data_IF_056996501927
#
_entry.id   IF_056996501927
#
_cell.length_a   1.000
_cell.length_b   1.000
_cell.length_c   1.000
_cell.angle_alpha   90.00
_cell.angle_beta   90.00
_cell.angle_gamma   90.00
#
_symmetry.space_group_name_H-M   'P 1'
#
loop_
_entity.id
_entity.type
_entity.pdbx_description
1 polymer ?
#
# COMPACT_ATOMS: atom_id res chain seq x y z
N UNK A 1 -10.38 -16.36 19.66
CA UNK A 1 -8.90 -15.54 19.38
C UNK A 1 -9.18 -14.41 18.39
N UNK A 2 -9.76 -14.77 17.20
CA UNK A 2 -9.86 -13.88 16.26
C UNK A 2 -10.93 -12.40 16.81
N UNK A 3 -11.56 -12.52 17.38
CA UNK A 3 -12.61 -11.83 17.93
C UNK A 3 -11.73 -10.71 19.21
N UNK A 4 -10.97 -11.72 19.75
CA UNK A 4 -10.28 -10.50 20.76
C UNK A 4 -9.28 -9.70 20.28
N UNK A 5 -8.46 -10.15 18.83
CA UNK A 5 -7.53 -9.20 17.92
C UNK A 5 -8.31 -8.40 17.06
N UNK A 6 -9.80 -8.51 16.75
CA UNK A 6 -10.63 -7.40 16.15
C UNK A 6 -11.01 -6.44 17.45
N UNK A 7 -10.82 -6.64 18.45
CA UNK A 7 -11.58 -5.80 19.52
C UNK A 7 -10.10 -5.13 20.16
N UNK A 8 -8.90 -6.01 19.92
CA UNK A 8 -7.98 -5.00 20.64
C UNK A 8 -7.37 -3.76 19.20
N UNK A 9 -7.78 -4.22 18.00
CA UNK A 9 -7.36 -3.26 16.94
C UNK A 9 -8.01 -1.93 17.10
N UNK A 10 -9.73 -2.38 17.32
CA UNK A 10 -11.09 -1.62 17.88
C UNK A 10 -9.99 -0.42 18.77
N UNK A 11 -9.73 -0.92 20.06
CA UNK A 11 -9.31 -0.25 21.31
C UNK A 11 -7.96 0.57 20.40
N UNK A 12 -6.80 -0.28 19.76
CA UNK A 12 -5.82 0.50 19.55
C UNK A 12 -5.84 1.93 18.65
N UNK A 13 -6.95 1.56 17.55
CA UNK A 13 -7.47 2.78 16.98
C UNK A 13 -8.18 4.09 17.86
N UNK A 14 -8.90 3.52 18.83
CA UNK A 14 -9.68 4.63 19.48
C UNK A 14 -8.62 5.00 20.81
N UNK A 15 -7.32 4.28 21.20
CA UNK A 15 -6.28 5.00 21.61
C UNK A 15 -6.04 5.98 20.87
N UNK A 16 -5.20 5.25 19.84
CA UNK A 16 -4.70 6.47 19.04
C UNK A 16 -5.78 7.51 18.50
N UNK A 17 -6.68 7.42 18.34
CA UNK A 17 -7.37 8.62 17.83
C UNK A 17 -7.47 8.89 16.14
N UNK A 18 -6.61 7.87 15.61
CA UNK A 18 -7.13 7.47 13.77
C UNK A 18 -6.67 6.32 14.05
N UNK A 19 -7.17 5.82 12.79
CA UNK A 19 -7.12 4.59 11.73
C UNK A 19 -5.51 3.99 11.59
N UNK A 20 -4.42 4.73 11.99
CA UNK A 20 -3.00 4.35 11.85
C UNK A 20 -2.46 2.65 12.02
N UNK A 21 -2.87 2.74 13.73
CA UNK A 21 -2.59 0.75 14.11
C UNK A 21 -3.05 -0.16 13.41
N UNK A 22 -4.08 0.20 12.48
CA UNK A 22 -4.77 -1.00 12.16
C UNK A 22 -4.92 -0.69 10.16
N UNK A 23 -4.46 0.24 9.99
CA UNK A 23 -4.22 0.53 8.31
C UNK A 23 -3.87 1.04 8.30
N UNK A 24 -2.65 0.33 6.78
CA UNK A 24 -1.92 0.62 6.20
C UNK A 24 -2.03 0.62 4.47
N UNK A 25 -0.86 0.37 3.88
CA UNK A 25 -0.77 0.51 2.53
C UNK A 25 -1.85 -0.91 1.86
N UNK A 26 -1.84 -1.99 2.69
CA UNK A 26 -2.68 -3.23 2.38
C UNK A 26 -4.44 -2.36 2.10
N UNK A 27 -4.40 -2.06 3.07
CA UNK A 27 -5.98 -1.51 3.45
C UNK A 27 -6.43 -0.62 1.93
N UNK A 28 -5.17 1.04 1.50
CA UNK A 28 -5.41 1.17 0.09
C UNK A 28 -5.33 0.32 -0.66
N UNK A 29 -4.74 -0.83 -1.10
CA UNK A 29 -4.94 -1.43 -2.13
C UNK A 29 -6.17 -2.45 -2.13
N UNK A 30 -6.83 -3.09 -1.35
CA UNK A 30 -7.94 -3.63 -0.99
C UNK A 30 -8.89 -2.56 -1.20
N UNK A 31 -9.02 -1.00 -0.87
CA UNK A 31 -9.61 -0.09 -1.68
C UNK A 31 -9.70 0.30 -2.72
N UNK A 32 -8.67 0.24 -3.45
CA UNK A 32 -8.62 0.54 -4.85
C UNK A 32 -9.05 -1.02 -5.48
N UNK A 33 -9.02 -2.08 -4.70
CA UNK A 33 -9.66 -3.02 -5.75
C UNK A 33 -11.03 -3.01 -5.62
N UNK A 34 -11.67 -2.47 -4.47
CA UNK A 34 -13.11 -1.88 -3.71
C UNK A 34 -13.73 -0.93 -4.94
N UNK A 35 -13.00 0.02 -5.15
CA UNK A 35 -13.91 1.11 -6.85
C UNK A 35 -13.63 0.59 -7.82
N UNK A 36 -13.38 -0.59 -8.28
CA UNK A 36 -13.57 -1.49 -9.63
C UNK A 36 -13.34 -0.17 -11.16
N UNK A 37 -11.89 0.24 -10.39
CA UNK A 37 -11.23 0.94 -11.51
C UNK A 37 -10.47 0.74 -12.46
N UNK A 38 -9.77 -0.19 -12.07
CA UNK A 38 -8.53 -1.75 -12.71
C UNK A 38 -8.91 -2.95 -12.80
N UNK A 39 -10.13 -3.32 -11.69
CA UNK A 39 -10.80 -4.75 -12.08
C UNK A 39 -12.12 -4.54 -11.86
N UNK A 40 -12.78 -5.92 -12.41
CA UNK A 40 -14.22 -6.31 -12.03
C UNK A 40 -14.29 -5.97 -10.60
N UNK A 41 -16.21 -5.85 -10.05
CA UNK A 41 -16.03 -6.27 -8.50
C UNK A 41 -15.79 -7.95 -8.63
N UNK A 42 -15.06 -7.57 -7.04
CA UNK A 42 -14.79 -8.83 -6.69
C UNK A 42 -15.31 -9.64 -5.42
N UNK A 43 -16.06 -10.90 -5.69
CA UNK A 43 -16.49 -11.95 -4.39
C UNK A 43 -15.98 -12.07 -3.79
N UNK A 44 -15.22 -11.52 -2.63
CA UNK A 44 -14.37 -11.10 -1.89
C UNK A 44 -14.65 -10.61 -0.74
N UNK A 45 -15.07 -10.96 0.79
CA UNK A 45 -14.55 -9.72 1.74
C UNK A 45 -13.76 -8.90 1.90
N UNK A 46 -13.67 -7.64 2.32
CA UNK A 46 -13.03 -6.94 2.81
C UNK A 46 -11.60 -7.31 3.38
N UNK A 47 -11.80 -8.46 4.59
CA UNK A 47 -10.59 -8.66 5.29
C UNK A 47 -9.31 -9.85 4.38
N UNK A 48 -10.43 -10.45 3.46
CA UNK A 48 -9.31 -11.22 2.08
C UNK A 48 -8.88 -10.76 1.42
N UNK A 49 -9.51 -9.83 0.95
CA UNK A 49 -8.96 -8.51 -0.20
C UNK A 49 -7.67 -7.67 1.03
N UNK A 50 -7.79 -7.52 1.92
CA UNK A 50 -6.59 -7.07 2.93
C UNK A 50 -5.88 -7.80 3.32
N UNK A 51 -5.96 -8.82 3.66
CA UNK A 51 -4.81 -10.35 3.88
C UNK A 51 -4.11 -10.84 2.73
N UNK A 52 -4.80 -10.82 1.50
CA UNK A 52 -3.72 -10.80 -0.12
C UNK A 52 -3.29 -9.77 -0.31
N UNK A 53 -2.94 -8.54 0.21
CA UNK A 53 -2.52 -6.86 0.04
C UNK A 53 -1.75 -6.81 0.89
N UNK A 54 -1.99 -7.71 2.34
CA UNK A 54 -1.04 -7.51 2.89
C UNK A 54 0.75 -8.20 2.35
N UNK A 55 0.37 -9.34 1.71
CA UNK A 55 1.31 -10.49 1.54
C UNK A 55 2.00 -9.59 0.09
N UNK A 56 1.51 -9.04 -0.27
CA UNK A 56 1.87 -8.22 -1.73
C UNK A 56 2.85 -7.15 -1.00
N UNK A 57 2.32 -6.40 0.17
CA UNK A 57 3.11 -5.43 0.78
C UNK A 57 4.41 -5.19 1.54
N UNK A 58 4.48 -6.70 2.24
CA UNK A 58 5.30 -7.10 3.24
C UNK A 58 6.65 -7.18 2.06
N UNK A 59 6.16 -8.00 0.51
CA UNK A 59 6.95 -8.21 -0.77
C UNK A 59 7.74 -6.77 -0.87
N UNK A 60 7.00 -6.16 -1.06
CA UNK A 60 7.50 -4.98 -1.93
C UNK A 60 8.36 -3.95 -0.80
N UNK A 61 7.44 -4.02 0.25
CA UNK A 61 8.72 -3.05 1.19
C UNK A 61 10.10 -4.10 1.70
N UNK A 62 10.08 -5.24 1.58
CA UNK A 62 11.03 -5.79 1.68
C UNK A 62 12.23 -5.61 0.31
N UNK A 63 11.60 -5.79 -0.82
CA UNK A 63 12.05 -5.11 -2.07
C UNK A 63 12.72 -3.87 -2.00
N UNK A 64 12.12 -3.14 -1.53
CA UNK A 64 12.61 -1.32 -1.15
C UNK A 64 13.95 -1.28 -0.41
N UNK A 65 13.40 -2.09 0.88
CA UNK A 65 14.86 -2.26 2.11
C UNK A 65 15.86 -2.75 1.66
N UNK A 66 16.11 -3.90 0.71
CA UNK A 66 16.97 -4.39 -0.38
C UNK A 66 17.88 -3.46 -0.96
N UNK A 67 17.85 -2.41 -1.13
CA UNK A 67 18.40 -1.07 -1.99
C UNK A 67 19.34 -1.19 -1.15
N UNK A 68 20.74 -1.04 -1.51
CA UNK A 68 22.07 -0.99 -0.64
C UNK A 68 22.44 0.62 -1.18
N UNK A 69 22.52 1.12 -2.41
CA UNK A 69 22.64 2.60 -2.35
C UNK A 69 21.42 3.46 -2.86
N UNK A 70 20.34 3.94 -2.00
CA UNK A 70 19.32 4.44 -1.82
C UNK A 70 19.60 6.06 -2.70
N UNK A 71 20.88 6.65 -2.46
CA UNK A 71 20.95 8.02 -3.25
C UNK A 71 21.15 7.74 -4.98
N UNK A 72 22.02 6.45 -5.31
CA UNK A 72 21.64 6.53 -6.58
C UNK A 72 20.33 6.15 -6.92
N UNK A 73 19.47 6.04 -6.59
CA UNK A 73 17.79 5.58 -6.92
C UNK A 73 17.00 6.66 -6.61
N UNK A 74 17.03 7.64 -6.40
CA UNK A 74 16.62 8.94 -5.92
C UNK A 74 16.14 9.50 -7.56
N UNK A 75 14.73 9.60 -7.53
CA UNK A 75 14.28 10.32 -9.19
C UNK A 75 14.70 11.81 -8.66
N UNK A 76 15.55 12.11 -10.08
CA UNK A 76 15.54 13.53 -9.51
C UNK A 76 14.34 14.05 -10.38
N UNK A 77 13.41 14.12 -10.94
CA UNK A 77 12.21 15.06 -11.09
C UNK A 77 11.03 14.07 -10.90
N UNK A 78 10.53 14.13 -9.43
CA UNK A 78 9.46 13.83 -9.30
C UNK A 78 8.06 14.20 -9.62
N UNK A 79 7.05 12.95 -10.70
CA UNK A 79 5.87 13.57 -12.16
C UNK A 79 5.18 14.37 -11.33
N UNK A 80 4.80 14.10 -9.60
CA UNK A 80 3.60 14.21 -9.48
C UNK A 80 2.56 13.49 -9.18
N UNK A 81 1.43 13.95 -8.80
CA UNK A 81 0.37 12.76 -8.79
C UNK A 81 0.01 12.55 -10.64
N UNK A 82 0.20 11.18 -10.67
CA UNK A 82 -0.20 10.92 -12.32
C UNK A 82 -1.58 11.52 -13.03
N UNK A 83 -2.41 12.55 -13.42
CA UNK A 83 -3.37 12.57 -13.25
C UNK A 83 -4.36 11.56 -14.65
N UNK A 84 -3.23 11.61 -15.74
CA UNK A 84 -3.90 11.01 -16.64
C UNK A 84 -4.21 9.72 -16.50
N UNK A 85 -3.72 8.50 -15.77
CA UNK A 85 -3.79 7.68 -15.33
C UNK A 85 -4.82 7.47 -13.90
N UNK A 86 -4.90 8.57 -13.31
CA UNK A 86 -5.87 8.74 -12.70
C UNK A 86 -7.46 8.98 -12.99
N UNK A 87 -7.49 9.57 -14.34
CA UNK A 87 -8.63 9.72 -15.21
C UNK A 87 -9.24 9.08 -15.64
N UNK A 88 -8.58 7.97 -16.35
CA UNK A 88 -8.97 6.86 -16.88
C UNK A 88 -9.54 5.95 -15.84
N UNK A 89 -8.88 5.53 -14.75
CA UNK A 89 -9.21 4.76 -14.09
C UNK A 89 -10.60 4.92 -12.38
N UNK A 90 -10.18 6.24 -12.46
CA UNK A 90 -11.25 6.96 -11.27
C UNK A 90 -12.80 7.66 -12.20
N UNK A 91 -12.43 7.94 -13.34
CA UNK A 91 -13.41 8.16 -14.08
C UNK A 91 -14.26 9.52 -13.43
N UNK A 92 -15.62 9.23 -13.05
CA UNK A 92 -16.23 9.78 -12.00
C UNK A 92 -15.88 10.42 -10.65
N UNK A 93 -15.14 9.47 -10.00
CA UNK A 93 -14.87 9.87 -8.76
C UNK A 93 -13.25 10.24 -9.00
N UNK A 94 -12.58 10.60 -10.04
CA UNK A 94 -11.04 11.47 -10.34
C UNK A 94 -10.92 12.59 -8.98
N UNK A 95 -12.19 13.78 -9.34
CA UNK A 95 -12.01 14.99 -8.82
C UNK A 95 -11.81 14.81 -7.47
N UNK A 96 -12.76 13.64 -6.69
CA UNK A 96 -12.70 13.36 -5.21
C UNK A 96 -11.64 12.80 -4.80
N UNK A 97 -10.93 11.91 -5.79
CA UNK A 97 -9.70 11.52 -5.34
C UNK A 97 -8.58 12.42 -5.25
N UNK A 98 -8.51 13.68 -6.43
CA UNK A 98 -7.65 14.67 -6.44
C UNK A 98 -7.66 15.78 -5.31
N UNK A 99 -8.64 15.95 -5.19
CA UNK A 99 -8.82 17.15 -3.95
C UNK A 99 -8.76 16.41 -2.51
N UNK A 100 -8.88 14.71 -2.46
CA UNK A 100 -8.66 14.20 -1.48
C UNK A 100 -6.79 14.59 -1.46
N UNK A 101 -6.35 14.04 -2.12
CA UNK A 101 -4.94 14.32 -2.49
C UNK A 101 -3.86 15.63 -2.44
N UNK A 102 -4.89 17.06 -2.94
CA UNK A 102 -4.39 18.13 -3.11
C UNK A 102 -4.02 18.65 -1.88
N UNK A 103 -3.35 19.35 -1.07
CA UNK A 103 -1.98 18.97 -1.64
C UNK A 103 -1.53 17.99 -1.97
N UNK A 104 -0.19 17.35 -2.39
CA UNK A 104 0.28 16.18 -2.52
C UNK A 104 1.67 16.05 -1.22
N UNK A 105 1.20 14.89 -0.05
CA UNK A 105 1.92 14.52 0.85
C UNK A 105 3.67 14.91 0.38
N UNK A 106 3.63 14.10 -0.79
CA UNK A 106 5.11 14.03 -1.04
C UNK A 106 5.73 15.13 -1.74
N UNK A 107 5.25 16.31 -2.12
CA UNK A 107 6.01 17.37 -2.40
C UNK A 107 6.38 17.96 -1.02
N UNK A 108 6.06 17.50 0.47
CA UNK A 108 7.12 17.85 1.52
C UNK A 108 8.18 17.26 2.10
N UNK A 109 8.43 16.43 0.94
CA UNK A 109 9.62 15.23 1.61
C UNK A 109 10.82 15.56 0.89
N UNK A 110 11.98 16.09 1.56
CA UNK A 110 12.75 16.35 1.43
C UNK A 110 14.28 14.84 0.68
N UNK A 111 14.11 14.45 -0.42
CA UNK A 111 15.07 13.13 -0.43
C UNK A 111 16.09 12.93 0.18
N UNK A 112 16.95 14.33 0.56
CA UNK A 112 18.25 14.30 1.33
C UNK A 112 17.99 13.61 2.72
N UNK A 113 16.99 14.19 2.89
CA UNK A 113 16.14 12.96 4.61
C UNK A 113 15.76 11.77 4.43
N UNK A 114 15.61 11.62 3.33
CA UNK A 114 15.25 10.46 2.78
C UNK A 114 15.75 9.00 3.00
N UNK A 115 17.02 9.70 2.19
CA UNK A 115 18.55 9.11 2.05
C UNK A 115 19.02 8.48 3.57
N UNK A 116 19.07 9.77 4.07
CA UNK A 116 19.67 9.87 5.82
C UNK A 116 19.15 8.75 6.39
N UNK A 117 17.66 8.58 6.28
CA UNK A 117 16.81 8.18 7.14
C UNK A 117 16.44 6.49 6.55
N UNK A 118 17.16 6.69 5.68
CA UNK A 118 16.90 5.24 5.09
C UNK A 118 17.37 3.80 5.90
N UNK A 119 18.19 4.08 6.52
CA UNK A 119 19.03 2.41 7.36
C UNK A 119 17.63 2.74 8.49
N UNK A 120 16.96 3.79 8.90
CA UNK A 120 15.94 3.60 9.77
C UNK A 120 14.67 2.80 9.64
N UNK A 121 14.30 3.22 8.31
CA UNK A 121 13.66 2.53 7.37
C UNK A 121 13.84 1.14 7.08
N UNK A 122 14.67 0.45 6.97
CA UNK A 122 15.20 -0.65 6.80
C UNK A 122 14.70 -1.56 7.83
N UNK A 123 15.24 -0.68 8.99
CA UNK A 123 15.71 -1.83 10.27
C UNK A 123 13.72 -1.78 10.76
N UNK A 124 12.97 -0.94 10.76
CA UNK A 124 11.86 -0.87 10.71
C UNK A 124 11.29 -1.95 9.97
N UNK A 125 11.45 -2.23 8.31
CA UNK A 125 11.01 -3.18 7.71
C UNK A 125 11.59 -4.52 8.07
N UNK A 126 12.97 -4.61 8.37
CA UNK A 126 13.42 -5.91 8.92
C UNK A 126 12.34 -6.82 10.21
N UNK A 127 11.56 -5.89 10.78
CA UNK A 127 10.53 -6.08 11.94
C UNK A 127 9.30 -6.61 11.21
N UNK A 128 8.78 -6.67 9.91
CA UNK A 128 7.47 -6.86 9.61
C UNK A 128 7.69 -8.51 9.14
N UNK A 129 6.98 -8.93 9.31
CA UNK A 129 6.98 -10.80 8.58
C UNK A 129 7.08 -10.02 6.86
N UNK A 130 7.89 -11.64 6.08
CA UNK A 130 7.90 -11.55 4.97
C UNK A 130 6.45 -11.97 4.21
N UNK A 131 5.79 -11.87 2.82
CA UNK A 131 5.08 -11.91 2.80
C UNK A 131 4.27 -13.76 2.43
N UNK A 132 5.66 -14.42 2.18
CA UNK A 132 4.88 -16.00 2.01
C UNK A 132 4.77 -16.43 3.66
N UNK A 133 5.67 -15.68 4.82
CA UNK A 133 4.82 -15.82 6.11
C UNK A 133 3.81 -15.65 6.51
N UNK A 134 2.87 -14.66 5.89
CA UNK A 134 1.82 -13.79 5.91
C UNK A 134 0.64 -14.97 5.06
N UNK A 135 0.99 -15.27 3.57
CA UNK A 135 0.25 -16.52 2.83
C UNK A 135 0.21 -17.60 3.85
N UNK A 136 1.56 -18.41 4.39
CA UNK A 136 1.04 -19.66 5.78
C UNK A 136 -0.02 -19.11 6.70
N UNK A 137 0.06 -18.20 7.17
CA UNK A 137 -1.26 -17.78 7.95
C UNK A 137 -2.39 -17.80 7.12
N UNK A 138 -2.28 -17.11 5.86
CA UNK A 138 -3.85 -17.33 5.52
C UNK A 138 -4.56 -18.58 5.45
N UNK A 139 -3.06 -19.29 4.32
CA UNK A 139 -3.78 -20.87 3.77
C UNK A 139 -4.27 -21.66 5.57
N UNK A 140 -3.51 -21.40 6.83
CA UNK A 140 -3.86 -22.04 7.98
C UNK A 140 -5.36 -21.86 8.45
N UNK A 141 -5.58 -20.48 7.88
CA UNK A 141 -6.88 -19.96 8.62
C UNK A 141 -8.25 -20.29 7.37
N UNK A 142 -7.55 -21.18 6.55
CA UNK A 142 -8.49 -21.30 5.55
C UNK A 142 -9.58 -19.60 4.33
N UNK A 143 -8.36 -18.86 4.48
CA UNK A 143 -8.92 -17.67 3.90
C UNK A 143 -7.93 -17.78 2.58
N UNK A 144 -8.22 -16.84 1.74
CA UNK A 144 -7.79 -16.45 0.31
C UNK A 144 -6.56 -16.25 0.46
N UNK A 145 -5.38 -16.28 -0.42
CA UNK A 145 -3.87 -16.36 -0.32
C UNK A 145 -3.37 -15.49 -1.36
N UNK A 146 -3.72 -15.61 -2.39
CA UNK A 146 -3.30 -15.21 -4.23
C UNK A 146 -4.22 -14.27 -4.42
N UNK A 147 -3.23 -13.59 -5.62
CA UNK A 147 -4.58 -12.37 -6.35
C UNK A 147 -5.60 -13.50 -6.96
N UNK A 148 -5.11 -14.75 -7.77
CA UNK A 148 -6.09 -15.81 -8.21
C UNK A 148 -7.55 -16.23 -7.46
N UNK A 149 -6.95 -16.43 -6.04
CA UNK A 149 -8.31 -16.95 -5.02
C UNK A 149 -9.10 -15.69 -5.39
N UNK A 150 -8.43 -14.24 -5.19
CA UNK A 150 -9.54 -12.99 -5.39
C UNK A 150 -10.60 -12.83 -6.82
N UNK A 151 -10.09 -13.85 -8.06
CA UNK A 151 -10.61 -13.75 -9.01
C UNK A 151 -9.31 -12.33 -10.42
N UNK A 152 -8.49 -12.25 -9.46
CA UNK A 152 -7.44 -11.19 -10.00
C UNK A 152 -6.57 -11.60 -10.46
N UNK A 153 -5.79 -11.60 -11.75
CA UNK A 153 -4.21 -12.16 -12.07
C UNK A 153 -3.22 -10.90 -11.84
N UNK A 154 -2.02 -11.75 -12.43
CA UNK A 154 -0.51 -10.53 -11.96
C UNK A 154 -0.41 -9.41 -12.25
N UNK A 155 -1.42 -9.21 -13.56
CA UNK A 155 -1.39 -8.35 -14.66
C UNK A 155 -1.31 -6.71 -14.09
N UNK A 156 -2.43 -6.88 -12.88
CA UNK A 156 -2.78 -5.58 -12.54
C UNK A 156 -1.76 -5.06 -11.26
N UNK A 157 -0.91 -5.56 -11.04
CA UNK A 157 0.06 -5.52 -9.59
C UNK A 157 0.76 -4.28 -10.18
N UNK A 158 1.39 -3.99 -11.29
CA UNK A 158 2.15 -2.60 -11.32
C UNK A 158 0.88 -1.64 -11.25
N UNK A 159 0.10 -2.00 -12.12
CA UNK A 159 -0.97 -0.73 -11.45
C UNK A 159 -1.77 -0.55 -10.08
N UNK A 160 -1.72 -1.56 -9.47
CA UNK A 160 -2.30 -1.76 -8.07
C UNK A 160 -1.10 -0.83 -7.79
N UNK A 161 0.30 -0.90 -7.51
CA UNK A 161 1.24 -0.21 -6.93
C UNK A 161 1.56 1.34 -7.23
N UNK A 162 1.01 1.43 -8.48
CA UNK A 162 1.41 3.08 -8.91
C UNK A 162 0.01 3.65 -8.42
N UNK A 163 -0.97 3.29 -7.95
CA UNK A 163 -2.09 4.03 -7.58
C UNK A 163 -2.77 3.59 -6.74
N UNK A 164 -2.25 2.70 -5.76
CA UNK A 164 -3.37 2.74 -3.96
C UNK A 164 -2.95 3.76 -3.22
N UNK A 165 -1.37 4.19 -3.37
CA UNK A 165 -1.02 5.43 -2.67
C UNK A 165 -2.47 6.44 -2.39
N UNK A 166 -2.65 6.72 -4.12
CA UNK A 166 -3.82 7.87 -4.22
C UNK A 166 -5.30 7.76 -3.46
N UNK A 167 -5.43 6.00 -3.13
CA UNK A 167 -6.72 5.91 -2.81
C UNK A 167 -7.24 6.88 -1.02
N UNK A 168 -6.18 7.33 -0.28
CA UNK A 168 -6.14 8.27 0.60
C UNK A 168 -4.99 9.37 0.64
N UNK A 169 -5.00 10.47 1.24
CA UNK A 169 -4.16 11.12 1.17
C UNK A 169 -3.62 10.88 3.21
N UNK A 170 -2.23 10.03 2.53
CA UNK A 170 -1.46 9.22 3.74
C UNK A 170 -0.27 8.65 3.21
N UNK A 171 0.59 9.28 3.71
CA UNK A 171 2.04 9.11 3.77
C UNK A 171 1.96 7.44 4.33
N UNK A 172 2.54 6.48 3.19
CA UNK A 172 2.83 5.15 3.69
C UNK A 172 4.21 5.01 2.64
N UNK A 173 4.99 4.09 3.16
CA UNK A 173 6.49 3.64 2.26
C UNK A 173 5.84 3.39 0.43
N UNK A 174 4.65 3.18 0.46
CA UNK A 174 4.13 2.82 -0.96
C UNK A 174 4.17 4.48 -2.04
N UNK A 175 3.51 5.42 -0.69
CA UNK A 175 3.42 6.26 -1.51
C UNK A 175 4.79 7.25 -1.56
N UNK A 176 5.94 6.97 -0.24
CA UNK A 176 7.37 7.14 -0.42
C UNK A 176 8.09 6.88 -1.71
N UNK A 177 8.06 5.36 -1.79
CA UNK A 177 8.62 4.63 -3.20
C UNK A 177 8.56 5.36 -4.51
N UNK A 178 7.89 6.34 -4.47
CA UNK A 178 7.05 7.48 -5.76
C UNK A 178 8.45 8.12 -5.90
N UNK A 179 9.50 7.89 -4.50
CA UNK A 179 10.69 9.13 -4.95
C UNK A 179 11.92 8.06 -5.63
N UNK A 180 11.60 7.04 -5.83
CA UNK A 180 12.98 5.59 -5.58
C UNK A 180 12.32 5.27 -7.11
N UNK A 181 13.80 4.87 -7.53
CA UNK A 181 13.84 4.17 -8.76
C UNK A 181 13.81 2.51 -8.36
N UNK A 182 12.75 1.97 -8.68
CA UNK A 182 12.54 0.25 -8.18
C UNK A 182 12.99 -0.61 -9.15
N UNK A 183 13.15 0.16 -10.90
CA UNK A 183 13.76 -0.68 -11.58
C UNK A 183 15.05 -0.77 -12.29
#
# INVERSE_FOLDING_TARGET
MYMYALLLSGLEMQMAGNFRPSSGAEHHISHLWEMEGINPALDALHGEKVGVALSLVCARYKKIASIEDIAGRIVENYPGIPENSMWCIFGKLFNAVMDENTPDPLSDVDPQVLVEKFPQIQEVIDKIPDGCWIQQLLTRAGCKVTLTDLGLTGEIVPLTLELSPFVRRRMTLMRLSRLINLD
#
